data_IF_512455241670
#
_entry.id   IF_512455241670
#
_cell.length_a   1.000
_cell.length_b   1.000
_cell.length_c   1.000
_cell.angle_alpha   90.00
_cell.angle_beta   90.00
_cell.angle_gamma   90.00
#
_symmetry.space_group_name_H-M   'P 1'
#
loop_
_entity.id
_entity.type
_entity.pdbx_description
1 polymer ?
#
# COMPACT_ATOMS: atom_id res chain seq x y z
N UNK A 1 -16.79 -11.45 -18.45
CA UNK A 1 -18.00 -12.21 -17.51
C UNK A 1 -18.29 -10.67 -16.75
N UNK A 2 -19.91 -10.65 -16.27
CA UNK A 2 -20.42 -9.75 -15.79
C UNK A 2 -20.37 -10.32 -14.25
N UNK A 3 -19.68 -9.14 -13.19
CA UNK A 3 -19.63 -9.55 -11.96
C UNK A 3 -21.16 -9.18 -11.16
N UNK A 4 -21.83 -10.23 -10.74
CA UNK A 4 -23.27 -9.67 -9.69
C UNK A 4 -22.80 -8.78 -8.51
N UNK A 5 -23.83 -8.01 -8.71
CA UNK A 5 -23.51 -6.75 -7.48
C UNK A 5 -23.83 -8.02 -5.99
N UNK A 6 -22.86 -7.34 -4.73
CA UNK A 6 -22.22 -8.12 -3.45
C UNK A 6 -24.03 -8.24 -2.96
N UNK A 7 -24.45 -9.34 -2.69
CA UNK A 7 -25.08 -9.36 -1.31
C UNK A 7 -24.44 -9.84 -0.40
N UNK A 8 -24.44 -9.15 0.72
CA UNK A 8 -23.73 -8.91 1.97
C UNK A 8 -22.30 -7.53 2.32
N UNK A 9 -21.70 -7.53 3.03
CA UNK A 9 -20.78 -6.45 3.13
C UNK A 9 -19.78 -6.99 2.24
N UNK A 10 -18.34 -5.58 2.09
CA UNK A 10 -17.38 -6.53 1.13
C UNK A 10 -16.20 -7.60 2.04
N UNK A 11 -16.41 -7.48 3.19
CA UNK A 11 -15.76 -7.86 4.56
C UNK A 11 -15.99 -9.86 4.36
N UNK A 12 -18.00 -9.86 4.23
CA UNK A 12 -18.48 -10.92 4.81
C UNK A 12 -17.95 -11.81 3.08
N UNK A 13 -18.15 -10.96 2.12
CA UNK A 13 -17.45 -11.44 0.68
C UNK A 13 -15.57 -12.30 1.11
N UNK A 14 -15.03 -11.44 1.41
CA UNK A 14 -13.38 -11.84 1.52
C UNK A 14 -14.22 -13.16 2.45
N UNK A 15 -14.52 -13.07 3.67
CA UNK A 15 -14.32 -14.31 4.79
C UNK A 15 -14.70 -15.46 3.56
N UNK A 16 -16.01 -15.82 3.34
CA UNK A 16 -16.58 -16.44 2.63
C UNK A 16 -15.77 -16.38 1.61
N UNK A 17 -15.53 -16.10 0.53
CA UNK A 17 -14.89 -16.78 -0.63
C UNK A 17 -13.64 -16.93 -0.10
N UNK A 18 -13.08 -16.67 1.02
CA UNK A 18 -11.28 -16.80 1.28
C UNK A 18 -9.97 -16.50 0.68
N UNK A 19 -10.60 -15.21 0.06
CA UNK A 19 -9.68 -14.59 -0.82
C UNK A 19 -9.70 -13.21 -0.73
N UNK A 20 -8.81 -12.06 -0.04
CA UNK A 20 -8.41 -10.66 -0.06
C UNK A 20 -8.13 -10.39 -1.24
N UNK A 21 -8.93 -9.39 -2.79
CA UNK A 21 -8.32 -8.86 -3.41
C UNK A 21 -7.40 -7.39 -3.18
N UNK A 22 -6.18 -7.14 -3.01
CA UNK A 22 -5.93 -5.70 -3.28
C UNK A 22 -5.08 -5.19 -4.06
N UNK A 23 -5.63 -3.89 -4.65
CA UNK A 23 -5.54 -3.81 -5.72
C UNK A 23 -4.16 -2.66 -5.55
N UNK A 24 -2.84 -2.88 -6.44
CA UNK A 24 -1.60 -2.01 -6.15
C UNK A 24 -1.21 -1.31 -7.30
N UNK A 25 -0.52 -0.68 -7.13
CA UNK A 25 0.05 0.26 -8.27
C UNK A 25 1.55 -0.10 -8.72
N UNK A 26 2.45 -0.75 -9.82
CA UNK A 26 3.55 -1.63 -9.84
C UNK A 26 4.71 -0.76 -9.75
N UNK A 27 4.67 0.37 -10.05
CA UNK A 27 5.89 1.45 -9.95
C UNK A 27 5.27 2.62 -9.18
N UNK A 28 5.43 2.40 -7.90
CA UNK A 28 4.59 3.58 -6.77
C UNK A 28 6.21 3.12 -5.36
N UNK A 29 7.56 3.53 -5.78
CA UNK A 29 8.46 3.39 -4.87
C UNK A 29 8.02 4.08 -3.57
N UNK A 30 8.51 4.30 -2.15
CA UNK A 30 8.49 2.62 -1.66
C UNK A 30 7.39 2.05 -1.28
N UNK A 31 6.17 2.44 -1.67
CA UNK A 31 4.70 1.51 -0.89
C UNK A 31 4.89 0.13 -1.80
N UNK A 32 4.62 -0.27 -2.83
CA UNK A 32 4.46 -0.91 -3.65
C UNK A 32 4.87 -1.21 -5.53
N UNK A 33 6.58 -1.70 -5.74
CA UNK A 33 7.38 -2.10 -6.80
C UNK A 33 7.83 -3.16 -7.04
N UNK A 34 8.03 -3.35 -8.04
CA UNK A 34 8.54 -4.95 -8.46
C UNK A 34 9.86 -4.59 -8.59
N UNK A 35 10.32 -5.64 -7.98
CA UNK A 35 12.32 -5.81 -8.12
C UNK A 35 12.46 -5.98 -9.62
N UNK A 36 14.01 -6.10 -9.41
CA UNK A 36 14.48 -6.70 -10.86
C UNK A 36 14.25 -8.54 -10.92
N UNK A 37 13.82 -9.33 -10.02
CA UNK A 37 13.57 -10.58 -9.89
C UNK A 37 11.90 -10.59 -10.72
N UNK A 38 11.28 -9.45 -10.32
CA UNK A 38 9.54 -9.54 -10.88
C UNK A 38 8.86 -9.74 -9.69
N UNK A 39 9.86 -9.84 -8.43
CA UNK A 39 9.13 -9.46 -6.70
C UNK A 39 7.98 -8.72 -6.93
N UNK A 40 6.80 -8.55 -6.02
CA UNK A 40 6.18 -7.31 -5.65
C UNK A 40 6.56 -7.11 -4.33
N UNK A 41 7.32 -6.12 -3.65
CA UNK A 41 7.55 -5.71 -2.53
C UNK A 41 7.41 -4.51 -2.35
N UNK A 42 7.21 -3.28 -1.27
CA UNK A 42 6.77 -2.44 -0.73
C UNK A 42 6.19 -2.17 0.54
N UNK A 43 5.75 -1.00 1.22
CA UNK A 43 5.56 -1.12 2.56
C UNK A 43 4.04 -1.58 2.80
N UNK A 44 3.43 -1.05 1.52
CA UNK A 44 2.06 -1.57 1.63
C UNK A 44 2.13 -2.84 1.21
N UNK A 45 2.30 -3.68 0.59
CA UNK A 45 2.73 -5.31 0.22
C UNK A 45 2.78 -6.09 1.52
N UNK A 46 3.87 -5.32 2.28
CA UNK A 46 3.65 -5.98 3.86
C UNK A 46 2.82 -6.11 4.24
N UNK A 47 1.82 -4.59 4.30
CA UNK A 47 0.71 -4.19 5.35
C UNK A 47 -0.67 -5.37 4.66
N UNK A 48 -0.46 -5.56 2.69
CA UNK A 48 -1.32 -6.61 2.30
C UNK A 48 -0.92 -8.23 3.26
N UNK A 49 -0.16 -8.35 2.92
CA UNK A 49 0.32 -9.86 3.73
C UNK A 49 0.01 -10.02 5.24
N UNK A 50 0.30 -8.72 5.96
CA UNK A 50 -0.52 -8.97 7.09
C UNK A 50 -1.77 -9.19 7.41
N UNK A 51 -2.68 -8.08 6.35
CA UNK A 51 -4.19 -8.48 6.59
C UNK A 51 -4.86 -9.38 6.44
N UNK A 52 -4.30 -9.67 5.11
CA UNK A 52 -4.74 -11.34 4.66
C UNK A 52 -4.31 -12.03 5.55
N UNK A 53 -3.35 -12.44 6.56
CA UNK A 53 -3.43 -13.30 7.29
C UNK A 53 -3.62 -13.06 8.64
N UNK A 54 -4.02 -11.77 9.33
CA UNK A 54 -5.14 -11.47 10.21
C UNK A 54 -6.45 -11.70 9.77
N UNK A 55 -6.83 -11.93 8.84
CA UNK A 55 -7.81 -12.61 8.17
C UNK A 55 -8.25 -13.89 7.89
N UNK A 56 -7.00 -14.58 8.00
CA UNK A 56 -6.72 -16.21 7.31
C UNK A 56 -7.19 -16.51 6.83
N UNK A 57 -6.95 -15.48 5.57
CA UNK A 57 -7.87 -15.80 3.83
C UNK A 57 -6.54 -15.82 2.69
N UNK A 58 -6.58 -16.29 1.63
CA UNK A 58 -5.67 -16.00 0.85
C UNK A 58 -5.43 -14.69 0.19
N UNK A 59 -3.97 -14.43 -0.67
CA UNK A 59 -3.97 -12.09 -0.37
C UNK A 59 -3.67 -12.62 -1.94
N UNK A 60 -4.90 -12.28 -3.01
CA UNK A 60 -4.35 -11.81 -4.51
C UNK A 60 -3.86 -10.09 -4.65
N UNK A 61 -3.28 -10.04 -5.60
CA UNK A 61 -2.69 -8.85 -5.89
C UNK A 61 -3.30 -8.48 -7.48
N UNK A 62 -3.95 -6.98 -6.91
CA UNK A 62 -4.66 -6.52 -9.08
C UNK A 62 -4.07 -5.31 -9.40
N UNK A 63 -3.14 -5.52 -10.28
CA UNK A 63 -2.48 -4.37 -10.69
C UNK A 63 -3.12 -3.10 -11.11
N UNK A 64 -3.82 -1.94 -11.04
CA UNK A 64 -4.66 -0.84 -11.39
C UNK A 64 -4.02 0.50 -11.71
N UNK A 65 -4.54 1.17 -12.80
CA UNK A 65 -4.36 2.54 -12.67
C UNK A 65 -4.91 3.64 -12.02
N UNK A 66 -4.77 4.45 -12.04
CA UNK A 66 -5.58 5.42 -11.15
C UNK A 66 -7.16 5.94 -11.61
N UNK A 67 -6.98 6.19 -12.84
CA UNK A 67 -8.13 6.38 -14.04
C UNK A 67 -9.33 5.05 -13.61
N UNK A 68 -9.06 3.88 -13.27
CA UNK A 68 -9.59 2.46 -13.31
C UNK A 68 -10.38 2.49 -11.77
N UNK A 69 -8.87 2.68 -10.33
CA UNK A 69 -9.27 2.69 -9.33
C UNK A 69 -10.77 2.42 -8.52
N UNK A 70 -11.93 3.56 -8.79
CA UNK A 70 -13.07 3.70 -8.82
C UNK A 70 -14.34 2.83 -9.33
N UNK A 71 -13.84 2.48 -10.60
CA UNK A 71 -14.70 1.20 -11.18
C UNK A 71 -13.99 0.14 -11.01
N UNK A 72 -13.02 -0.27 -10.87
CA UNK A 72 -12.46 -1.53 -9.90
C UNK A 72 -12.73 -1.91 -8.36
N UNK A 73 -13.02 -1.13 -7.58
CA UNK A 73 -13.88 -1.17 -6.50
C UNK A 73 -15.22 -1.22 -6.54
N UNK A 74 -15.73 -0.31 -7.22
CA UNK A 74 -17.08 -0.81 -7.63
C UNK A 74 -17.59 -1.73 -8.45
N UNK A 75 -17.21 -2.21 -9.21
CA UNK A 75 -17.09 -3.43 -9.71
C UNK A 75 -16.61 -4.83 -9.04
N UNK A 76 -16.07 -4.66 -8.04
CA UNK A 76 -15.56 -5.53 -7.15
C UNK A 76 -14.61 -6.68 -8.16
N UNK A 77 -13.53 -6.23 -8.87
CA UNK A 77 -12.54 -6.62 -9.61
C UNK A 77 -11.37 -6.34 -7.76
N UNK A 78 -11.80 -5.92 -7.47
CA UNK A 78 -10.63 -5.86 -6.30
C UNK A 78 -11.38 -5.23 -5.11
N UNK A 79 -11.05 -5.61 -3.70
CA UNK A 79 -11.84 -5.48 -2.32
C UNK A 79 -11.25 -4.08 -1.94
N UNK A 80 -10.21 -3.74 -1.89
CA UNK A 80 -9.45 -2.35 -1.43
C UNK A 80 -7.61 -2.50 -2.32
N UNK A 81 -7.73 -1.09 -2.42
CA UNK A 81 -6.36 -0.58 -2.89
C UNK A 81 -5.37 -0.20 -2.09
N UNK A 82 -4.14 -0.81 -1.86
CA UNK A 82 -3.37 -0.37 -0.88
C UNK A 82 -2.33 -0.22 -1.71
N UNK A 83 -1.64 1.34 -1.93
CA UNK A 83 -0.64 2.21 -2.93
C UNK A 83 -0.87 3.12 -2.41
N UNK A 84 -0.15 3.72 -1.02
CA UNK A 84 0.17 4.79 -0.30
C UNK A 84 -0.65 6.16 -1.27
N UNK A 85 -2.09 5.95 -1.17
CA UNK A 85 -3.29 6.69 -1.59
C UNK A 85 -3.06 7.98 -1.03
N UNK A 86 -2.65 9.24 -1.03
CA UNK A 86 -2.94 10.22 -0.32
C UNK A 86 -4.56 10.97 -0.10
N UNK A 87 -4.76 10.73 0.68
CA UNK A 87 -6.46 11.35 1.28
C UNK A 87 -6.32 12.97 1.36
N UNK A 88 -6.87 13.56 0.76
CA UNK A 88 -6.74 14.94 0.93
C UNK A 88 -7.72 15.43 1.82
N UNK A 89 -8.20 16.90 2.40
CA UNK A 89 -8.70 17.43 3.48
C UNK A 89 -10.28 17.10 3.14
N UNK A 90 -10.62 17.48 2.15
CA UNK A 90 -11.94 17.36 1.53
C UNK A 90 -12.39 16.01 1.16
N UNK A 91 -11.77 14.71 1.30
CA UNK A 91 -11.77 13.52 1.50
C UNK A 91 -12.79 13.17 0.22
N UNK A 92 -13.23 14.20 -0.58
CA UNK A 92 -13.55 13.80 -2.27
C UNK A 92 -12.43 13.43 -3.30
N UNK A 93 -11.59 14.07 -3.13
CA UNK A 93 -9.92 14.38 -3.91
C UNK A 93 -9.01 12.58 -3.13
N UNK A 94 -8.32 12.16 -4.27
CA UNK A 94 -7.71 11.00 -3.84
C UNK A 94 -6.80 11.69 -4.54
N UNK A 95 -4.86 11.64 -4.05
CA UNK A 95 -4.32 11.92 -5.20
C UNK A 95 -2.99 11.01 -4.87
N UNK A 96 -1.86 10.81 -5.70
CA UNK A 96 -0.89 10.00 -5.65
C UNK A 96 0.63 11.03 -5.67
N UNK A 97 1.02 10.39 -4.77
CA UNK A 97 2.39 11.15 -4.94
C UNK A 97 3.47 10.57 -6.32
N UNK A 98 3.81 11.50 -6.64
CA UNK A 98 4.66 10.99 -8.00
C UNK A 98 5.50 11.80 -8.05
N UNK A 99 7.02 11.75 -8.95
CA UNK A 99 7.27 12.72 -9.44
C UNK A 99 6.86 14.08 -10.29
N UNK A 100 7.66 15.17 -10.68
CA UNK A 100 7.11 16.14 -11.10
C UNK A 100 6.64 15.93 -12.78
N UNK A 101 7.95 14.92 -13.14
CA UNK A 101 8.57 14.21 -14.24
C UNK A 101 7.00 13.24 -14.43
N UNK A 102 7.15 12.77 -13.90
CA UNK A 102 5.74 10.93 -14.29
C UNK A 102 4.59 11.52 -13.57
N UNK A 103 4.59 12.95 -12.86
CA UNK A 103 3.06 13.78 -13.18
C UNK A 103 2.55 13.96 -14.24
N UNK A 104 3.77 14.75 -14.76
CA UNK A 104 3.54 15.71 -16.00
C UNK A 104 3.01 14.51 -17.47
N UNK A 105 3.79 13.45 -17.48
CA UNK A 105 3.34 12.50 -17.95
C UNK A 105 1.96 11.85 -17.79
N UNK A 106 1.35 11.70 -16.63
CA UNK A 106 0.10 11.55 -16.26
C UNK A 106 -1.27 12.54 -16.76
N UNK A 107 -0.73 13.79 -16.56
CA UNK A 107 -1.68 14.60 -16.83
C UNK A 107 -1.91 15.13 -18.38
N UNK A 108 -0.66 14.75 -19.24
CA UNK A 108 -0.90 14.14 -20.62
C UNK A 108 -1.61 13.37 -20.93
N UNK A 109 -1.39 12.00 -20.31
CA UNK A 109 -2.34 11.08 -20.69
C UNK A 109 -3.78 11.05 -20.10
N UNK A 110 -3.63 11.67 -19.24
CA UNK A 110 -4.88 11.49 -18.63
C UNK A 110 -5.45 13.47 -18.24
N UNK A 111 -5.77 13.70 -19.60
CA UNK A 111 -6.55 15.35 -19.31
C UNK A 111 -7.04 15.78 -17.98
N UNK A 112 -7.82 15.21 -17.56
CA UNK A 112 -8.65 15.66 -16.35
C UNK A 112 -7.95 15.64 -14.83
N UNK A 113 -6.69 15.12 -14.94
CA UNK A 113 -5.64 15.37 -13.40
C UNK A 113 -4.61 16.53 -14.18
N UNK A 114 -4.24 16.69 -12.80
CA UNK A 114 -3.43 17.89 -12.69
C UNK A 114 -2.37 17.60 -11.68
N UNK A 115 -0.92 18.25 -12.20
CA UNK A 115 0.43 18.03 -11.45
C UNK A 115 0.32 19.63 -10.40
N UNK A 116 0.68 19.07 -9.08
CA UNK A 116 0.59 19.95 -8.22
C UNK A 116 2.08 19.95 -7.68
N UNK A 117 2.85 20.50 -8.03
CA UNK A 117 3.97 20.61 -7.63
C UNK A 117 3.79 21.28 -5.86
N UNK A 118 4.27 20.67 -5.00
CA UNK A 118 4.14 20.83 -3.81
C UNK A 118 5.61 21.98 -3.71
N UNK A 119 5.22 23.14 -2.91
CA UNK A 119 6.50 24.44 -2.94
C UNK A 119 6.84 23.42 -1.44
N UNK A 120 8.34 23.56 -1.32
CA UNK A 120 8.77 23.58 -0.09
C UNK A 120 7.86 24.42 1.35
N UNK A 121 7.07 23.92 1.94
CA UNK A 121 6.32 23.95 3.14
C UNK A 121 6.14 22.50 4.02
N UNK A 122 6.01 21.16 3.43
CA UNK A 122 5.72 20.21 4.49
C UNK A 122 4.46 19.88 4.33
N UNK A 123 3.51 19.60 3.13
CA UNK A 123 2.74 18.95 3.26
C UNK A 123 2.80 17.77 3.60
N UNK A 124 1.86 17.15 4.79
CA UNK A 124 2.36 15.87 5.84
C UNK A 124 0.41 15.65 5.14
N UNK A 125 0.23 14.62 4.20
CA UNK A 125 -1.08 13.97 3.50
C UNK A 125 -0.76 12.53 4.54
N UNK A 126 -1.86 12.26 5.11
CA UNK A 126 -1.74 10.62 5.65
C UNK A 126 -1.81 9.61 4.35
N UNK A 127 -1.62 9.15 4.45
CA UNK A 127 -1.43 7.99 3.39
C UNK A 127 -3.02 7.07 3.74
N UNK A 128 -4.23 6.59 2.60
CA UNK A 128 -4.85 5.98 2.98
C UNK A 128 -5.01 4.76 2.19
N UNK A 129 -6.22 3.85 2.62
CA UNK A 129 -6.86 2.47 1.71
C UNK A 129 -7.85 3.05 1.06
N UNK A 130 -7.82 2.68 0.14
CA UNK A 130 -9.11 3.11 -1.11
C UNK A 130 -9.85 2.06 -0.80
N UNK A 131 -11.67 1.79 -0.02
CA UNK A 131 -12.48 1.57 -0.54
C UNK A 131 -13.87 1.28 -1.27
N UNK A 132 -14.37 0.30 -1.63
CA UNK A 132 -15.90 0.60 -2.07
C UNK A 132 -16.72 1.79 -1.70
N UNK A 133 -16.82 2.91 -2.70
CA UNK A 133 -18.14 3.95 -1.85
C UNK A 133 -19.32 3.08 -1.09
N UNK A 134 -19.51 3.21 0.36
CA UNK A 134 -20.50 2.87 0.76
C UNK A 134 -20.54 1.69 1.47
N UNK A 135 -19.08 1.09 1.55
CA UNK A 135 -18.68 0.06 2.64
C UNK A 135 -18.34 0.51 4.07
N UNK A 136 -19.27 0.98 4.85
CA UNK A 136 -19.06 1.08 6.11
C UNK A 136 -18.58 0.05 7.12
N UNK A 137 -18.69 -1.14 6.59
CA UNK A 137 -18.10 -1.90 7.30
C UNK A 137 -16.93 -2.55 7.19
N UNK A 138 -16.49 -2.36 5.72
CA UNK A 138 -14.80 -2.61 5.37
C UNK A 138 -14.13 -0.97 6.38
N UNK A 139 -14.74 -0.06 5.86
CA UNK A 139 -14.48 1.16 6.27
C UNK A 139 -13.44 1.42 7.73
N UNK A 140 -14.56 0.89 9.02
CA UNK A 140 -13.80 0.72 10.38
C UNK A 140 -13.41 -0.26 10.53
N UNK A 141 -13.75 -1.48 9.93
CA UNK A 141 -12.61 -3.11 10.13
C UNK A 141 -11.37 -2.22 9.57
N UNK A 142 -10.99 -2.06 8.25
CA UNK A 142 -9.42 -1.85 8.27
C UNK A 142 -9.24 -0.35 8.67
N UNK A 143 -9.76 0.75 9.23
CA UNK A 143 -9.61 1.95 9.90
C UNK A 143 -9.32 1.15 11.22
N UNK A 144 -9.78 0.19 12.33
CA UNK A 144 -9.22 -0.04 13.46
C UNK A 144 -8.53 -1.03 13.48
N UNK A 145 -8.13 -2.00 12.47
CA UNK A 145 -6.87 -2.79 11.98
C UNK A 145 -5.81 -1.77 11.99
N UNK A 146 -5.91 -0.92 11.35
CA UNK A 146 -4.56 0.41 11.30
C UNK A 146 -4.28 0.73 12.33
N UNK A 147 -5.31 1.12 13.34
CA UNK A 147 -4.87 1.11 14.62
C UNK A 147 -4.11 0.11 15.37
N UNK A 148 -4.33 -1.27 15.33
CA UNK A 148 -4.28 -1.75 16.34
C UNK A 148 -2.65 -1.92 15.70
N UNK A 149 -2.27 -1.86 14.16
CA UNK A 149 -0.90 -2.39 13.72
C UNK A 149 0.04 -1.32 13.93
N UNK A 150 -0.97 -0.04 14.13
CA UNK A 150 -0.08 0.83 14.83
C UNK A 150 0.25 1.16 16.33
N UNK A 151 -0.45 0.72 17.63
CA UNK A 151 -0.47 0.69 18.55
C UNK A 151 0.56 -0.68 18.92
N UNK A 152 0.46 -1.90 18.01
CA UNK A 152 1.65 -2.84 18.53
C UNK A 152 3.10 -2.75 17.28
N UNK A 153 3.53 -1.51 17.22
CA UNK A 153 4.64 -0.86 16.25
C UNK A 153 4.93 -1.44 15.22
N UNK A 154 4.20 -2.63 14.32
CA UNK A 154 4.41 -2.76 13.02
C UNK A 154 4.28 -2.10 11.87
N UNK A 155 3.65 -0.78 12.31
CA UNK A 155 3.30 0.23 10.83
C UNK A 155 4.93 1.03 11.04
N UNK A 156 5.23 1.38 12.40
CA UNK A 156 6.48 2.25 12.57
C UNK A 156 7.57 1.59 12.07
N UNK A 157 7.60 -0.33 12.13
CA UNK A 157 8.82 -1.01 11.39
C UNK A 157 8.70 -1.42 10.21
N UNK A 158 8.06 -1.12 9.69
CA UNK A 158 7.45 -1.05 8.27
C UNK A 158 8.00 0.16 7.47
N UNK A 159 7.56 1.40 8.54
CA UNK A 159 7.96 3.09 7.97
C UNK A 159 9.35 3.23 8.07
N UNK A 160 10.04 2.39 9.17
CA UNK A 160 11.50 2.67 9.04
C UNK A 160 12.43 1.65 7.75
N UNK A 161 12.09 0.80 7.70
CA UNK A 161 12.46 -0.17 6.95
C UNK A 161 12.62 0.82 5.59
N UNK A 162 10.63 0.71 5.16
CA UNK A 162 10.53 1.26 3.50
C UNK A 162 10.77 2.69 3.43
N UNK A 163 10.28 3.45 4.45
CA UNK A 163 10.08 4.79 3.79
C UNK A 163 11.44 5.21 3.76
N UNK A 164 12.21 5.20 5.59
CA UNK A 164 13.64 5.65 5.95
C UNK A 164 14.97 5.11 5.29
N UNK A 165 14.53 4.14 4.35
CA UNK A 165 15.41 3.50 4.27
C UNK A 165 16.37 2.50 4.91
N UNK A 166 15.60 2.50 5.87
CA UNK A 166 16.91 1.09 7.02
C UNK A 166 16.72 -0.12 6.20
N UNK A 167 16.49 -0.51 4.79
CA UNK A 167 17.11 -1.53 3.96
C UNK A 167 18.33 -1.62 3.58
N UNK A 168 19.05 -0.07 3.25
CA UNK A 168 20.42 0.22 3.70
C UNK A 168 21.57 0.19 4.97
N UNK A 169 20.94 0.11 6.27
CA UNK A 169 21.59 0.07 7.16
C UNK A 169 22.58 -1.56 6.73
N UNK A 170 23.86 -1.43 6.41
CA UNK A 170 24.68 -2.58 6.73
C UNK A 170 24.26 -3.00 8.29
N UNK A 171 24.05 -4.43 8.29
CA UNK A 171 23.68 -4.86 9.78
C UNK A 171 25.89 -4.90 9.77
N UNK A 172 26.35 -4.29 10.69
CA UNK A 172 27.36 -4.19 11.18
C UNK A 172 27.49 -5.86 11.85
N UNK A 173 28.48 -6.35 11.21
CA UNK A 173 28.91 -7.99 11.79
C UNK A 173 28.99 -8.11 12.65
N UNK A 174 28.11 -8.98 13.47
CA UNK A 174 27.93 -9.45 14.57
C UNK A 174 28.86 -9.79 15.36
N UNK A 175 29.03 -9.30 16.45
CA UNK A 175 30.43 -9.18 17.19
C UNK A 175 31.00 -10.63 17.50
N UNK A 176 31.88 -11.19 16.78
CA UNK A 176 33.06 -12.29 17.33
C UNK A 176 33.96 -12.26 17.65
N UNK A 177 34.22 -13.50 18.84
CA UNK A 177 35.19 -13.21 19.69
C UNK A 177 36.58 -13.54 18.42
N UNK A 178 36.52 -14.28 17.41
CA UNK A 178 37.67 -14.86 16.69
C UNK A 178 37.82 -13.63 15.44
N UNK A 179 36.92 -12.90 15.41
CA UNK A 179 37.21 -11.30 14.56
C UNK A 179 37.64 -10.16 15.44
N UNK A 180 37.31 -9.70 16.35
CA UNK A 180 37.52 -9.00 17.17
C UNK A 180 37.51 -9.10 18.64
N UNK A 181 38.33 -10.17 18.78
CA UNK A 181 39.22 -10.45 19.91
C UNK A 181 40.29 -11.37 19.33
N UNK A 182 40.71 -12.48 18.73
CA UNK A 182 41.31 -13.35 18.11
C UNK A 182 42.08 -12.70 16.79
N UNK A 183 41.51 -11.79 15.96
CA UNK A 183 42.11 -11.71 14.48
C UNK A 183 42.23 -12.49 13.89
N UNK A 184 41.55 -13.71 14.00
CA UNK A 184 41.52 -14.96 12.84
C UNK A 184 40.93 -14.75 11.22
N UNK A 185 40.47 -13.99 11.39
CA UNK A 185 39.42 -13.86 10.02
C UNK A 185 39.25 -12.34 10.13
N UNK A 186 39.19 -11.95 8.48
CA UNK A 186 38.62 -10.56 8.28
C UNK A 186 37.51 -10.13 8.20
#
# INVERSE_FOLDING_TARGET
MCVPPLAGTRLDHILRDGVLQVGYRPNNLACSFLTQRGELVGFDVEMAHILAEDLGVELEFVPFEFDSLGRMLQSGQMDMAMSCIASLPDRYAYALMLSAEEGSAYSYRYPRYTVARVRSGGIRLPAAYAIPKGDVEMMEFVSNWIELKRKDGTIDSLYEYWMLGGASRSQEPRWSIIRNVLGWVD
#
